data_IF_808726303338
#
_entry.id   IF_808726303338
#
_cell.length_a   1.000
_cell.length_b   1.000
_cell.length_c   1.000
_cell.angle_alpha   90.00
_cell.angle_beta   90.00
_cell.angle_gamma   90.00
#
_symmetry.space_group_name_H-M   'P 1'
#
loop_
_entity.id
_entity.type
_entity.pdbx_description
1 polymer ?
#
# COMPACT_ATOMS: atom_id res chain seq x y z
N UNK A 1 -5.17 17.01 -16.20
CA UNK A 1 -5.49 16.26 -15.40
C UNK A 1 -7.01 16.45 -14.75
N UNK A 2 -7.51 15.45 -14.45
CA UNK A 2 -9.63 15.82 -13.96
C UNK A 2 -9.23 15.55 -12.64
N UNK A 3 -9.57 17.02 -12.11
CA UNK A 3 -9.38 16.79 -10.84
C UNK A 3 -10.47 16.26 -9.90
N UNK A 4 -11.74 16.24 -10.47
CA UNK A 4 -12.91 15.71 -9.98
C UNK A 4 -12.15 14.06 -9.81
N UNK A 5 -11.65 13.98 -10.58
CA UNK A 5 -10.76 11.79 -10.51
C UNK A 5 -10.05 12.20 -9.27
N UNK A 6 -9.47 13.16 -9.55
CA UNK A 6 -8.47 12.90 -8.37
C UNK A 6 -8.70 12.68 -6.77
N UNK A 7 -9.32 14.25 -6.79
CA UNK A 7 -9.78 14.12 -5.10
C UNK A 7 -10.89 12.81 -5.31
N UNK A 8 -11.80 12.11 -5.78
CA UNK A 8 -12.83 10.86 -5.93
C UNK A 8 -11.46 9.70 -5.25
N UNK A 9 -10.55 9.60 -5.92
CA UNK A 9 -9.16 8.58 -5.55
C UNK A 9 -8.48 9.21 -4.46
N UNK A 10 -8.44 10.28 -4.03
CA UNK A 10 -7.88 10.59 -2.95
C UNK A 10 -8.26 10.52 -1.93
N UNK A 11 -9.86 10.91 -2.02
CA UNK A 11 -10.70 10.21 -0.50
C UNK A 11 -10.71 8.75 -0.03
N UNK A 12 -10.57 8.03 -1.26
CA UNK A 12 -10.55 6.50 -1.40
C UNK A 12 -9.11 5.82 -0.48
N UNK A 13 -7.79 6.81 -1.13
CA UNK A 13 -6.69 6.72 -0.51
C UNK A 13 -7.19 6.95 1.46
N UNK A 14 -7.49 8.33 1.52
CA UNK A 14 -7.75 8.81 2.74
C UNK A 14 -8.69 8.03 4.05
N UNK A 15 -9.15 7.33 3.13
CA UNK A 15 -9.83 6.12 4.01
C UNK A 15 -9.46 4.99 4.48
N UNK A 16 -8.23 4.39 3.43
CA UNK A 16 -7.38 3.62 3.49
C UNK A 16 -6.71 4.05 4.58
N UNK A 17 -6.15 4.96 4.37
CA UNK A 17 -4.64 5.64 5.75
C UNK A 17 -5.32 5.90 6.66
N UNK A 18 -6.83 5.54 6.65
CA UNK A 18 -7.26 6.02 7.84
C UNK A 18 -7.22 4.71 9.36
N UNK A 19 -7.17 3.30 8.22
CA UNK A 19 -7.09 2.47 9.39
C UNK A 19 -5.21 2.60 9.93
N UNK A 20 -4.65 3.08 9.79
CA UNK A 20 -3.26 3.38 10.33
C UNK A 20 -3.35 4.50 11.63
N UNK A 21 -4.20 5.62 11.13
CA UNK A 21 -4.98 6.31 12.50
C UNK A 21 -5.65 5.60 13.49
N UNK A 22 -6.25 4.63 13.24
CA UNK A 22 -6.88 3.66 14.13
C UNK A 22 -6.00 2.69 14.89
N UNK A 23 -5.22 1.89 14.13
CA UNK A 23 -4.56 0.76 14.12
C UNK A 23 -2.97 1.56 14.44
N UNK A 24 -2.31 1.89 14.88
CA UNK A 24 -1.09 2.55 15.05
C UNK A 24 -0.59 1.45 15.64
N UNK A 25 1.32 1.13 15.66
CA UNK A 25 2.11 0.09 15.91
C UNK A 25 2.14 0.08 17.69
N UNK A 26 1.96 0.84 18.55
CA UNK A 26 2.07 0.94 20.00
C UNK A 26 3.01 -0.18 20.61
N UNK A 27 2.56 -0.05 22.00
CA UNK A 27 3.65 -0.72 22.66
C UNK A 27 4.04 -2.78 22.16
N UNK A 28 2.75 -3.05 21.57
CA UNK A 28 3.10 -4.34 21.19
C UNK A 28 4.26 -4.73 19.86
N UNK A 29 4.13 -3.84 18.96
CA UNK A 29 5.10 -3.57 18.06
C UNK A 29 6.67 -2.99 18.44
N UNK A 30 6.44 -2.41 19.76
CA UNK A 30 7.66 -1.52 20.31
C UNK A 30 8.64 -2.63 20.90
N UNK A 31 7.79 -4.11 21.44
CA UNK A 31 7.88 -4.98 22.03
C UNK A 31 8.79 -6.27 21.36
N UNK A 32 8.27 -6.02 20.12
CA UNK A 32 8.62 -6.99 19.15
C UNK A 32 10.35 -7.55 19.04
N UNK A 33 10.98 -8.41 18.48
CA UNK A 33 12.22 -8.43 17.66
C UNK A 33 12.11 -8.05 16.14
N UNK A 34 13.02 -6.76 16.31
CA UNK A 34 12.71 -6.99 14.64
C UNK A 34 14.29 -6.64 14.14
N UNK A 35 14.21 -6.57 12.66
CA UNK A 35 15.72 -6.40 12.40
C UNK A 35 16.22 -5.34 12.34
N UNK A 36 17.39 -5.21 12.74
CA UNK A 36 18.20 -4.16 12.47
C UNK A 36 17.57 -2.97 11.76
N UNK A 37 17.98 -3.13 10.31
CA UNK A 37 17.07 -2.46 8.83
C UNK A 37 15.61 -1.80 9.03
N UNK A 38 15.21 -2.29 10.71
CA UNK A 38 13.73 -1.35 10.51
C UNK A 38 13.44 0.16 10.51
N UNK A 39 12.86 0.36 9.70
CA UNK A 39 12.75 2.42 9.28
C UNK A 39 12.21 2.58 11.09
N UNK A 40 12.39 3.70 11.04
CA UNK A 40 12.00 4.30 12.20
C UNK A 40 10.60 4.62 11.71
N UNK A 41 9.77 4.79 13.21
CA UNK A 41 8.16 4.58 13.20
C UNK A 41 7.68 5.82 12.48
N UNK A 42 8.38 6.93 12.21
CA UNK A 42 8.07 8.15 11.63
C UNK A 42 7.66 8.40 10.17
N UNK A 43 8.51 7.26 9.50
CA UNK A 43 9.01 6.53 8.00
C UNK A 43 7.77 6.79 7.50
N UNK A 44 7.08 5.78 8.30
CA UNK A 44 5.90 4.76 8.02
C UNK A 44 4.46 5.71 7.15
N UNK A 45 4.92 7.18 8.70
CA UNK A 45 3.37 7.86 8.06
C UNK A 45 3.40 8.71 6.49
N UNK A 46 4.90 9.25 6.94
CA UNK A 46 5.42 10.08 5.52
C UNK A 46 5.32 9.19 4.46
N UNK A 47 6.12 8.21 4.15
CA UNK A 47 5.63 7.51 3.36
C UNK A 47 4.88 6.77 2.55
N UNK A 48 3.41 6.45 3.16
CA UNK A 48 1.89 6.22 2.90
C UNK A 48 1.46 7.59 2.14
N UNK A 49 1.61 9.01 3.36
CA UNK A 49 1.40 10.19 2.53
C UNK A 49 1.42 10.19 1.49
N UNK A 50 2.92 10.21 1.03
CA UNK A 50 3.18 10.36 -0.43
C UNK A 50 2.60 9.27 -1.24
N UNK A 51 2.62 7.72 -0.72
CA UNK A 51 2.35 6.88 -1.70
C UNK A 51 0.78 7.16 -2.34
N UNK A 52 0.16 7.87 -1.23
CA UNK A 52 -1.29 7.73 -1.40
C UNK A 52 -1.76 8.97 -2.36
N UNK A 53 -0.98 10.15 -2.40
CA UNK A 53 -1.02 11.37 -3.24
C UNK A 53 -0.64 10.47 -4.51
N UNK A 54 0.48 9.52 -4.82
CA UNK A 54 0.96 9.49 -5.91
C UNK A 54 0.25 8.19 -6.55
N UNK A 55 -0.65 7.47 -6.13
CA UNK A 55 -1.76 6.63 -6.21
C UNK A 55 -2.69 7.12 -7.03
N UNK A 56 -3.17 8.69 -5.83
CA UNK A 56 -4.34 9.25 -6.66
C UNK A 56 -4.01 9.77 -7.78
N UNK A 57 -2.90 10.30 -7.95
CA UNK A 57 -2.81 11.08 -9.51
C UNK A 57 -2.80 9.89 -10.55
N UNK A 58 -1.73 9.04 -10.01
CA UNK A 58 -1.87 8.13 -11.33
C UNK A 58 -3.44 7.11 -11.95
N UNK A 59 -4.25 6.79 -10.64
CA UNK A 59 -5.34 6.32 -11.17
C UNK A 59 -6.35 7.73 -11.60
N UNK A 60 -6.40 9.01 -11.44
CA UNK A 60 -6.52 10.01 -11.97
C UNK A 60 -6.74 9.83 -13.44
N UNK A 61 -5.27 9.61 -13.88
CA UNK A 61 -4.44 9.83 -14.68
C UNK A 61 -5.27 8.46 -15.88
N UNK A 62 -5.24 7.56 -15.74
CA UNK A 62 -5.80 5.99 -16.32
C UNK A 62 -7.65 6.11 -16.20
N UNK A 63 -8.09 6.59 -15.13
CA UNK A 63 -9.22 5.97 -15.43
C UNK A 63 -10.01 6.54 -16.55
N UNK A 64 -9.64 7.93 -17.11
CA UNK A 64 -10.09 8.90 -18.23
C UNK A 64 -9.80 7.85 -19.50
N UNK A 65 -8.52 7.21 -19.52
CA UNK A 65 -8.09 6.45 -21.08
C UNK A 65 -8.89 5.47 -21.42
N UNK A 66 -8.95 4.87 -22.78
CA UNK A 66 -9.72 4.06 -23.10
C UNK A 66 -9.36 2.78 -22.81
N UNK A 67 -9.79 1.14 -22.49
CA UNK A 67 -9.22 0.19 -21.92
C UNK A 67 -8.41 0.03 -20.86
N UNK A 68 -9.10 0.96 -19.86
CA UNK A 68 -8.12 0.83 -18.25
C UNK A 68 -9.38 0.21 -17.61
N UNK A 69 -10.24 -0.41 -18.48
CA UNK A 69 -10.88 -1.42 -17.04
C UNK A 69 -10.34 -2.46 -16.12
N UNK A 70 -9.54 -3.19 -16.86
CA UNK A 70 -8.57 -4.09 -16.00
C UNK A 70 -7.76 -3.04 -15.03
N UNK A 71 -7.12 -1.99 -15.90
CA UNK A 71 -6.44 -1.64 -14.65
C UNK A 71 -6.94 -0.87 -13.38
N UNK A 72 -8.32 -0.35 -13.83
CA UNK A 72 -8.66 0.40 -12.59
C UNK A 72 -8.87 -1.08 -11.35
N UNK A 73 -9.64 -2.20 -11.93
CA UNK A 73 -10.15 -3.15 -10.92
C UNK A 73 -8.66 -3.62 -10.43
N UNK A 74 -7.52 -3.56 -10.73
CA UNK A 74 -6.29 -4.15 -10.15
C UNK A 74 -5.77 -3.21 -9.42
N UNK A 75 -6.08 -1.81 -9.94
CA UNK A 75 -6.27 -0.48 -8.77
C UNK A 75 -7.03 -1.17 -7.63
N UNK A 76 -8.44 -1.23 -7.70
CA UNK A 76 -9.44 -1.14 -6.64
C UNK A 76 -8.98 -2.31 -5.57
N UNK A 77 -8.35 -3.62 -6.33
CA UNK A 77 -7.98 -4.82 -5.38
C UNK A 77 -6.77 -4.72 -4.58
N UNK A 78 -5.96 -3.60 -5.18
CA UNK A 78 -4.55 -3.41 -4.42
C UNK A 78 -5.06 -2.34 -3.23
N UNK A 79 -6.09 -1.18 -3.12
CA UNK A 79 -6.42 -0.79 -2.30
C UNK A 79 -7.06 -1.21 -1.25
N UNK A 80 -7.93 -2.60 -1.40
CA UNK A 80 -9.00 -3.23 -0.54
C UNK A 80 -7.73 -3.84 0.07
N UNK A 81 -6.28 -4.85 -0.16
CA UNK A 81 -5.44 -5.49 0.06
C UNK A 81 -4.46 -4.00 1.41
N UNK A 82 -4.04 -2.99 0.46
CA UNK A 82 -3.52 -1.94 1.48
C UNK A 82 -4.64 -1.58 2.61
N UNK A 83 -6.20 -1.66 2.44
CA UNK A 83 -7.05 -1.08 3.53
C UNK A 83 -7.07 -2.09 4.72
N UNK A 84 -6.85 -3.58 4.64
CA UNK A 84 -6.96 -4.65 5.20
C UNK A 84 -5.60 -5.23 6.05
N UNK A 85 -4.40 -4.76 5.71
CA UNK A 85 -2.88 -5.13 6.20
C UNK A 85 -2.84 -4.54 7.49
N UNK A 86 -2.73 -3.51 8.06
CA UNK A 86 -2.65 -2.43 9.24
C UNK A 86 -3.67 -2.94 10.19
N UNK A 87 -4.84 -3.19 10.16
CA UNK A 87 -5.87 -3.95 10.88
C UNK A 87 -5.51 -5.37 11.15
N UNK A 88 -5.23 -5.56 10.26
CA UNK A 88 -4.95 -7.42 10.75
C UNK A 88 -3.39 -7.52 11.23
N UNK A 89 -2.00 -6.79 11.05
CA UNK A 89 -1.17 -6.48 11.31
C UNK A 89 -1.14 -6.15 13.40
N UNK A 90 -1.16 -5.18 12.84
CA UNK A 90 -1.06 -3.55 14.09
C UNK A 90 -2.48 -3.76 15.07
N UNK A 91 -3.81 -4.21 14.39
CA UNK A 91 -4.46 -3.99 15.31
C UNK A 91 -5.03 -5.99 16.18
N UNK A 92 -4.83 -7.04 15.34
CA UNK A 92 -4.95 -8.13 15.64
C UNK A 92 -3.94 -8.39 16.02
N UNK A 93 -3.13 -8.31 15.82
CA UNK A 93 -1.86 -8.78 16.06
C UNK A 93 -1.29 -10.14 15.56
N UNK A 94 -1.76 -10.49 14.05
CA UNK A 94 -1.23 -12.01 13.48
C UNK A 94 -0.29 -11.54 11.93
N UNK A 95 0.81 -11.85 12.38
CA UNK A 95 1.49 -11.67 11.86
C UNK A 95 2.06 -12.64 10.60
N UNK A 96 1.93 -13.84 10.70
CA UNK A 96 1.30 -14.99 9.58
C UNK A 96 0.23 -14.39 8.57
N UNK A 97 -1.23 -14.04 9.22
CA UNK A 97 -2.44 -13.34 8.58
C UNK A 97 -1.63 -12.63 7.51
N UNK A 98 -1.34 -11.40 8.16
CA UNK A 98 -0.40 -10.12 7.75
C UNK A 98 0.75 -10.20 6.39
N UNK A 99 1.45 -11.52 6.63
CA UNK A 99 1.97 -11.87 5.41
C UNK A 99 1.04 -12.27 4.50
N UNK A 100 0.17 -13.28 4.68
CA UNK A 100 -0.59 -13.61 3.15
C UNK A 100 -1.48 -12.43 2.94
N UNK A 101 -1.38 -11.02 3.38
CA UNK A 101 -2.33 -9.85 2.87
C UNK A 101 -1.32 -9.29 2.14
N UNK A 102 -0.58 -8.84 2.74
CA UNK A 102 0.81 -7.97 2.13
C UNK A 102 1.58 -8.46 1.05
N UNK A 103 1.37 -10.52 1.01
CA UNK A 103 1.68 -10.88 -0.54
C UNK A 103 1.01 -10.74 -1.42
N UNK A 104 -0.42 -10.82 -1.31
CA UNK A 104 -2.14 -10.06 -2.33
C UNK A 104 -1.30 -8.73 -2.54
N UNK A 105 -1.18 -8.02 -1.52
CA UNK A 105 -1.34 -6.74 -2.13
C UNK A 105 0.26 -6.08 -2.67
N UNK A 106 1.29 -6.86 -2.48
CA UNK A 106 2.15 -7.12 -3.69
C UNK A 106 2.07 -7.34 -5.18
N UNK A 107 0.90 -8.57 -4.88
CA UNK A 107 0.95 -9.20 -6.06
C UNK A 107 -0.10 -7.94 -7.03
N UNK A 108 -0.98 -7.37 -6.43
CA UNK A 108 -2.00 -6.61 -6.99
C UNK A 108 -1.46 -5.24 -7.34
N UNK A 109 -0.70 -4.34 -6.16
CA UNK A 109 0.52 -3.75 -6.81
C UNK A 109 1.57 -3.82 -8.21
N UNK A 110 1.84 -5.11 -8.05
CA UNK A 110 2.89 -5.25 -9.31
C UNK A 110 1.96 -5.29 -10.41
N UNK A 111 0.42 -5.87 -10.65
CA UNK A 111 -0.76 -5.83 -11.97
C UNK A 111 -0.98 -4.48 -12.08
N UNK A 112 -0.98 -4.06 -11.04
CA UNK A 112 -1.33 -2.18 -11.29
C UNK A 112 0.03 -1.25 -11.93
N UNK A 113 0.73 -1.58 -11.57
CA UNK A 113 1.82 -1.07 -12.34
C UNK A 113 2.03 -1.34 -13.40
N UNK A 114 2.62 -2.64 -13.97
CA UNK A 114 2.72 -2.88 -15.21
C UNK A 114 1.16 -2.64 -15.83
N UNK A 115 0.11 -2.85 -15.35
CA UNK A 115 -1.10 -2.30 -16.11
C UNK A 115 -1.50 -0.94 -16.48
N UNK A 116 -0.79 -0.05 -15.70
CA UNK A 116 -0.58 1.67 -15.31
C UNK A 116 0.05 1.88 -16.86
N UNK A 117 1.70 1.61 -16.80
CA UNK A 117 2.47 1.28 -17.64
C UNK A 117 1.95 1.12 -19.25
N UNK A 118 1.36 0.15 -19.17
CA UNK A 118 1.04 0.01 -20.90
C UNK A 118 -0.16 1.21 -21.25
N UNK A 119 -0.66 2.02 -20.32
CA UNK A 119 -1.52 2.76 -20.65
C UNK A 119 -0.96 4.22 -20.70
N UNK A 120 -0.36 4.40 -19.87
CA UNK A 120 0.19 5.80 -19.31
C UNK A 120 1.61 5.53 -18.78
N UNK A 121 2.52 5.83 -18.97
CA UNK A 121 4.44 5.86 -18.63
C UNK A 121 4.11 6.23 -17.11
N UNK A 122 3.68 7.70 -17.19
CA UNK A 122 3.97 8.23 -15.99
C UNK A 122 2.96 7.56 -14.67
N UNK A 123 2.11 7.36 -15.02
CA UNK A 123 0.96 6.57 -13.54
C UNK A 123 1.62 5.47 -13.50
N UNK A 124 2.53 4.52 -14.33
CA UNK A 124 3.27 3.14 -14.06
C UNK A 124 4.07 3.45 -13.27
N UNK A 125 5.16 4.80 -13.37
CA UNK A 125 6.21 5.20 -13.15
C UNK A 125 6.11 5.55 -11.31
N UNK A 126 4.98 6.36 -11.40
CA UNK A 126 4.37 6.67 -9.91
C UNK A 126 3.94 5.72 -9.20
N UNK A 127 3.84 4.38 -9.53
CA UNK A 127 3.48 3.20 -9.10
C UNK A 127 4.95 2.39 -8.49
N UNK A 128 6.30 2.68 -9.03
CA UNK A 128 7.33 2.09 -8.59
C UNK A 128 7.48 2.18 -7.68
N UNK A 129 8.03 3.60 -6.49
CA UNK A 129 8.41 3.93 -5.43
C UNK A 129 7.25 3.00 -4.67
N UNK A 130 5.96 3.15 -4.52
CA UNK A 130 4.82 1.80 -4.13
C UNK A 130 5.33 0.35 -4.17
N UNK A 131 5.77 -0.12 -5.13
CA UNK A 131 5.80 -1.77 -5.39
C UNK A 131 7.35 -1.65 -4.38
N UNK A 132 8.36 -1.05 -4.15
CA UNK A 132 9.61 -0.87 -3.89
C UNK A 132 9.25 -0.84 -1.95
N UNK A 133 8.19 0.11 -1.64
CA UNK A 133 7.95 0.10 -0.20
C UNK A 133 7.32 -0.98 0.25
N UNK A 134 6.21 -1.64 -0.69
CA UNK A 134 5.70 -3.35 -0.44
C UNK A 134 6.26 -4.30 -0.18
N UNK A 135 7.46 -4.49 -0.90
CA UNK A 135 9.15 -5.00 -1.04
C UNK A 135 9.72 -5.17 0.50
N UNK A 136 9.60 -4.18 0.86
CA UNK A 136 10.40 -3.49 1.87
C UNK A 136 9.55 -4.32 2.73
N UNK A 137 8.18 -3.72 3.05
CA UNK A 137 7.32 -3.77 4.58
C UNK A 137 7.18 -5.55 4.30
N UNK A 138 6.74 -6.00 3.05
CA UNK A 138 7.31 -7.81 3.21
C UNK A 138 8.03 -8.17 3.48
N UNK A 139 9.10 -7.64 3.64
CA UNK A 139 10.48 -8.10 4.07
C UNK A 139 10.49 -8.31 5.70
N UNK A 140 9.99 -7.06 5.73
CA UNK A 140 9.94 -6.54 7.22
C UNK A 140 8.60 -7.13 7.98
N UNK A 141 8.14 -7.63 7.66
CA UNK A 141 6.62 -8.46 7.92
C UNK A 141 7.08 -10.09 8.30
N UNK A 142 8.20 -10.78 6.94
CA UNK A 142 8.55 -11.69 7.51
C UNK A 142 9.44 -11.71 8.40
N UNK A 143 10.06 -11.01 8.08
CA UNK A 143 11.33 -10.84 9.34
C UNK A 143 11.12 -10.76 11.00
N UNK A 144 10.07 -9.82 11.14
CA UNK A 144 9.41 -9.77 12.37
C UNK A 144 8.55 -11.08 12.93
N UNK A 145 7.75 -11.71 11.99
CA UNK A 145 7.07 -12.62 11.74
C UNK A 145 8.11 -14.19 12.38
N UNK A 146 9.02 -14.25 11.87
CA UNK A 146 9.98 -15.13 12.03
C UNK A 146 10.96 -15.21 13.46
N UNK A 147 10.92 -13.55 13.47
CA UNK A 147 11.48 -13.32 15.05
C UNK A 147 10.97 -13.35 16.21
N UNK A 148 9.48 -13.62 16.47
CA UNK A 148 8.57 -13.51 17.38
C UNK A 148 7.42 -15.10 17.30
N UNK A 149 8.33 -15.79 16.41
CA UNK A 149 7.25 -16.77 16.25
C UNK A 149 7.60 -18.41 17.09
#
# INVERSE_FOLDING_TARGET
>A
MDWSLFFIFFLGCCAAASTGALFQPGDWYDGLDKPAWTPPDWVFPVTWTVLYISMAIAAARVAVLDGSAHAMAFFAAQLAFNTLWTPIFFGLHRMGAGMIVILCLWATVAATMLAFFALDTLAGALFVPYLIWVTIASALNFSVWRRNN
#
